data_IF_177717634051
#
_entry.id   IF_177717634051
#
_cell.length_a   1.000
_cell.length_b   1.000
_cell.length_c   1.000
_cell.angle_alpha   90.00
_cell.angle_beta   90.00
_cell.angle_gamma   90.00
#
_symmetry.space_group_name_H-M   'P 1'
#
loop_
_entity.id
_entity.type
_entity.pdbx_description
1 polymer ?
#
# COMPACT_ATOMS: atom_id res chain seq x y z
N UNK A 1 5.57 1.62 -25.03
CA UNK A 1 5.20 1.38 -23.81
C UNK A 1 5.95 1.55 -22.66
N UNK A 2 5.31 2.84 -21.39
CA UNK A 2 6.22 3.29 -20.70
C UNK A 2 6.34 1.73 -19.75
N UNK A 3 7.57 1.64 -18.91
CA UNK A 3 8.36 0.30 -18.33
C UNK A 3 6.92 0.67 -16.77
N UNK A 4 6.15 0.22 -16.07
CA UNK A 4 5.36 0.58 -14.80
C UNK A 4 6.57 0.69 -13.77
N UNK A 5 6.80 1.59 -13.36
CA UNK A 5 7.70 2.40 -12.43
C UNK A 5 7.27 1.24 -11.36
N UNK A 6 8.85 1.07 -10.43
CA UNK A 6 8.94 0.19 -9.21
C UNK A 6 7.73 0.67 -7.97
N UNK A 7 7.64 2.45 -7.86
CA UNK A 7 6.92 2.97 -7.63
C UNK A 7 5.24 2.34 -7.25
N UNK A 8 5.07 2.60 -8.75
CA UNK A 8 3.76 2.53 -8.86
C UNK A 8 3.34 0.94 -8.58
N UNK A 9 3.75 0.01 -8.35
CA UNK A 9 3.50 -1.23 -8.10
C UNK A 9 3.53 -1.68 -6.55
N UNK A 10 4.40 -0.76 -5.83
CA UNK A 10 4.34 -0.82 -4.14
C UNK A 10 3.19 0.06 -3.85
N UNK A 11 2.75 0.91 -4.47
CA UNK A 11 2.13 1.75 -4.33
C UNK A 11 0.21 1.00 -4.52
N UNK A 12 0.05 0.65 -5.66
CA UNK A 12 -1.02 -0.35 -5.72
C UNK A 12 -1.19 -1.50 -4.80
N UNK A 13 0.06 -2.01 -4.14
CA UNK A 13 -0.41 -3.22 -2.62
C UNK A 13 -0.74 -1.85 -1.28
N UNK A 14 0.12 -0.84 -1.60
CA UNK A 14 -0.42 0.58 -0.61
C UNK A 14 -2.13 0.47 -0.06
N UNK A 15 -2.74 0.93 -1.81
CA UNK A 15 -3.50 1.18 -1.71
C UNK A 15 -4.69 -0.46 -1.40
N UNK A 16 -4.53 -1.38 -1.80
CA UNK A 16 -4.91 -2.58 -1.75
C UNK A 16 -5.22 -3.03 -0.33
N UNK A 17 -4.01 -2.66 1.00
CA UNK A 17 -4.14 -2.61 2.17
C UNK A 17 -5.12 -1.54 2.84
N UNK A 18 -4.68 -0.18 2.66
CA UNK A 18 -5.94 0.40 2.81
C UNK A 18 -7.28 0.40 2.97
N UNK A 19 -7.65 -0.26 1.32
CA UNK A 19 -9.20 -0.67 1.33
C UNK A 19 -9.86 -2.32 2.28
N UNK A 20 -8.41 -2.40 2.92
CA UNK A 20 -9.05 -3.91 4.26
C UNK A 20 -9.89 -2.71 5.76
N UNK A 21 -9.00 -1.23 5.30
CA UNK A 21 -9.61 -0.68 6.82
C UNK A 21 -11.71 0.11 6.48
N UNK A 22 -11.83 -0.16 5.09
CA UNK A 22 -13.58 0.66 4.82
C UNK A 22 -14.35 0.73 5.28
N UNK A 23 -14.39 -0.53 6.13
CA UNK A 23 -15.51 -0.69 7.52
C UNK A 23 -15.72 -0.38 8.74
N UNK A 24 -14.36 0.02 9.33
CA UNK A 24 -13.75 -0.01 10.75
C UNK A 24 -13.00 1.24 11.20
N UNK A 25 -12.68 2.01 9.96
CA UNK A 25 -11.76 2.92 10.56
C UNK A 25 -12.68 4.68 11.06
N UNK A 26 -13.40 4.74 10.64
CA UNK A 26 -14.74 5.71 10.70
C UNK A 26 -14.86 6.27 12.17
N UNK A 27 -13.98 7.79 12.57
CA UNK A 27 -14.09 8.50 10.78
C UNK A 27 -12.56 9.08 10.71
N UNK A 28 -11.56 7.99 10.52
CA UNK A 28 -10.24 7.68 10.49
C UNK A 28 -10.04 7.55 9.39
N UNK A 29 -9.57 8.09 8.52
CA UNK A 29 -8.78 7.74 6.50
C UNK A 29 -8.59 6.42 6.59
N UNK A 30 -9.13 5.68 5.46
CA UNK A 30 -8.36 4.24 5.49
C UNK A 30 -6.58 4.38 4.76
N UNK A 31 -6.06 4.04 5.23
CA UNK A 31 -4.44 4.12 4.96
C UNK A 31 -3.86 2.59 5.14
N UNK A 32 -3.03 3.12 4.12
CA UNK A 32 -1.84 1.54 4.04
C UNK A 32 -0.99 2.03 3.90
N UNK A 33 0.45 1.31 4.03
CA UNK A 33 1.95 1.60 4.11
C UNK A 33 2.58 0.26 3.33
N UNK A 34 3.59 0.47 3.23
CA UNK A 34 4.42 -0.83 2.37
C UNK A 34 5.80 -0.21 2.76
N UNK A 35 6.71 -1.15 3.49
CA UNK A 35 7.76 -0.99 3.46
C UNK A 35 8.79 -1.69 2.76
N UNK A 36 9.60 -0.78 2.23
CA UNK A 36 10.88 -1.74 0.96
C UNK A 36 11.77 -1.54 1.37
N UNK A 37 12.99 -2.82 1.47
CA UNK A 37 14.29 -2.80 1.20
C UNK A 37 14.93 -3.28 0.40
N UNK A 38 16.09 -3.02 -0.71
CA UNK A 38 16.70 -4.13 -1.65
C UNK A 38 15.51 -5.01 -2.56
N UNK A 39 14.69 -3.85 -3.05
CA UNK A 39 13.60 -4.63 -3.76
C UNK A 39 12.43 -5.70 -2.89
N UNK A 40 12.24 -5.91 -1.67
CA UNK A 40 11.51 -6.40 -1.33
C UNK A 40 11.03 -5.93 0.03
N UNK A 41 9.63 -6.33 0.37
CA UNK A 41 8.44 -5.69 1.05
C UNK A 41 8.98 -6.55 2.43
N UNK A 42 9.31 -5.58 3.42
CA UNK A 42 10.02 -5.83 4.81
C UNK A 42 8.73 -5.67 5.78
N UNK A 43 7.67 -4.99 5.20
CA UNK A 43 6.60 -4.72 6.33
C UNK A 43 5.60 -4.26 5.68
N UNK A 44 4.06 -4.13 6.03
CA UNK A 44 2.77 -3.62 5.28
C UNK A 44 1.80 -3.48 6.86
N UNK A 45 1.33 -2.64 6.52
CA UNK A 45 -0.06 -2.61 7.82
C UNK A 45 -1.19 -1.30 6.81
N UNK A 46 -2.23 -1.30 7.49
CA UNK A 46 -3.26 -0.52 7.42
C UNK A 46 -4.21 -0.43 8.51
#
# INVERSE_FOLDING_TARGET
MSAIHPDEFYLARAFELARRGRFTTTPNPNVGCVLVRDGQIVGEGF
#
